data_IF_560568895641
#
_entry.id   IF_560568895641
#
_cell.length_a   1.000
_cell.length_b   1.000
_cell.length_c   1.000
_cell.angle_alpha   90.00
_cell.angle_beta   90.00
_cell.angle_gamma   90.00
#
_symmetry.space_group_name_H-M   'P 1'
#
loop_
_entity.id
_entity.type
_entity.pdbx_description
1 polymer ?
#
# COMPACT_ATOMS: atom_id res chain seq x y z
N UNK A 1 55.40 0.06 11.39
CA UNK A 1 54.46 0.67 12.42
C UNK A 1 52.81 0.09 11.29
N UNK A 2 52.42 -1.05 11.56
CA UNK A 2 51.64 -1.61 11.01
C UNK A 2 50.36 -0.68 11.22
N UNK A 3 49.30 -0.36 10.35
CA UNK A 3 48.42 0.48 10.20
C UNK A 3 47.29 -0.49 10.50
N UNK A 4 46.42 0.14 11.84
CA UNK A 4 45.24 -0.93 12.31
C UNK A 4 44.14 -0.34 11.98
N UNK A 5 44.14 -0.39 10.73
CA UNK A 5 42.63 0.04 9.85
C UNK A 5 41.81 -1.18 10.40
N UNK A 6 40.87 -0.68 11.31
CA UNK A 6 39.35 -1.56 11.30
C UNK A 6 38.97 -1.38 9.60
N UNK A 7 38.23 -2.79 9.13
CA UNK A 7 37.39 -2.47 8.04
C UNK A 7 36.01 -1.80 8.32
N UNK A 8 35.82 -1.46 6.73
CA UNK A 8 34.60 -0.69 6.92
C UNK A 8 33.17 -1.40 7.57
N UNK A 9 32.80 -2.54 7.28
CA UNK A 9 32.05 -3.20 8.10
C UNK A 9 32.36 -3.26 9.59
N UNK A 10 33.64 -3.13 10.27
CA UNK A 10 33.52 -3.10 11.84
C UNK A 10 33.04 -1.78 12.23
N UNK A 11 33.61 -0.42 11.48
CA UNK A 11 33.71 0.81 11.71
C UNK A 11 31.94 0.36 11.32
N UNK A 12 30.82 0.13 10.92
CA UNK A 12 29.63 -0.16 10.88
C UNK A 12 29.06 -1.01 11.86
N UNK A 13 29.60 -1.90 12.49
CA UNK A 13 28.92 -2.52 13.33
C UNK A 13 29.09 -1.88 14.87
N UNK A 14 30.03 -1.38 14.39
CA UNK A 14 31.00 -0.69 15.69
C UNK A 14 29.74 1.15 16.09
N UNK A 15 29.26 1.37 14.69
CA UNK A 15 28.51 2.32 14.76
C UNK A 15 27.14 2.24 15.53
N UNK A 16 26.40 0.82 14.50
CA UNK A 16 25.19 0.22 15.13
C UNK A 16 24.74 0.02 16.52
N UNK A 17 25.62 0.11 17.77
CA UNK A 17 25.87 -0.26 18.80
C UNK A 17 25.49 1.62 19.99
N UNK A 18 25.37 2.24 19.13
CA UNK A 18 25.10 3.92 19.95
C UNK A 18 23.83 4.23 19.21
N UNK A 19 23.49 5.08 20.92
CA UNK A 19 22.18 5.65 20.43
C UNK A 19 22.05 6.63 18.96
N UNK A 20 23.41 7.27 18.97
CA UNK A 20 23.38 7.82 18.05
C UNK A 20 22.79 7.32 16.21
N UNK A 21 23.17 5.92 16.26
CA UNK A 21 22.96 5.16 15.09
C UNK A 21 21.31 5.04 15.00
N UNK A 22 20.65 5.10 16.17
CA UNK A 22 19.34 4.56 16.37
C UNK A 22 18.17 6.07 15.96
N UNK A 23 18.71 7.08 16.44
CA UNK A 23 18.29 8.33 16.27
C UNK A 23 18.22 8.46 15.03
N UNK A 24 19.70 8.94 14.27
CA UNK A 24 19.32 9.18 12.77
C UNK A 24 18.78 7.92 11.90
N UNK A 25 18.60 6.76 11.95
CA UNK A 25 17.69 5.95 11.39
C UNK A 25 16.24 6.40 11.55
N UNK A 26 15.83 6.65 12.71
CA UNK A 26 14.58 7.30 13.13
C UNK A 26 14.06 8.87 12.63
N UNK A 27 15.29 9.63 12.28
CA UNK A 27 15.25 10.71 11.72
C UNK A 27 15.26 10.64 9.73
N UNK A 28 16.03 9.64 9.79
CA UNK A 28 15.69 9.76 8.10
C UNK A 28 14.27 8.96 7.83
N UNK A 29 14.36 7.65 8.57
CA UNK A 29 12.29 7.44 8.02
C UNK A 29 11.32 7.81 8.18
N UNK A 30 11.29 8.65 9.03
CA UNK A 30 10.54 9.83 9.44
C UNK A 30 10.81 11.33 7.94
N UNK A 31 11.96 11.28 7.48
CA UNK A 31 12.22 12.36 6.68
C UNK A 31 11.97 11.72 5.19
N UNK A 32 12.08 10.44 5.17
CA UNK A 32 11.22 9.58 4.23
C UNK A 32 10.16 9.67 3.84
N UNK A 33 9.40 9.07 4.43
CA UNK A 33 7.57 9.70 4.57
C UNK A 33 7.24 10.47 4.32
N UNK A 34 8.04 11.93 5.02
CA UNK A 34 7.60 13.53 4.12
C UNK A 34 7.88 13.70 3.24
N UNK A 35 8.69 12.99 2.82
CA UNK A 35 9.16 12.92 1.17
C UNK A 35 8.21 12.37 0.03
N UNK A 36 7.82 10.98 0.86
CA UNK A 36 6.97 10.09 -0.43
C UNK A 36 5.42 10.60 0.09
N UNK A 37 5.58 11.31 1.17
CA UNK A 37 3.81 12.22 1.35
C UNK A 37 3.76 12.98 0.47
N UNK A 38 4.58 13.93 0.37
CA UNK A 38 4.84 15.30 -0.44
C UNK A 38 4.74 15.12 -2.30
N UNK A 39 5.26 14.02 -2.46
CA UNK A 39 5.43 13.00 -3.69
C UNK A 39 3.88 12.79 -3.87
N UNK A 40 3.41 11.91 -3.17
CA UNK A 40 1.50 11.42 -3.65
C UNK A 40 0.93 12.66 -3.46
N UNK A 41 1.09 13.52 -2.67
CA UNK A 41 0.04 14.74 -3.17
C UNK A 41 0.22 16.28 -3.81
N UNK A 42 1.56 15.59 -4.35
CA UNK A 42 2.24 16.87 -5.46
C UNK A 42 2.65 18.36 -4.49
N UNK A 43 2.84 17.89 -3.82
CA UNK A 43 3.45 19.03 -2.90
C UNK A 43 5.12 19.50 -3.17
N UNK A 44 5.54 20.56 -3.48
CA UNK A 44 6.80 21.20 -3.58
C UNK A 44 7.05 22.22 -2.37
N UNK A 45 8.63 21.54 -2.31
CA UNK A 45 9.10 22.03 -0.70
C UNK A 45 9.03 23.76 -0.56
N UNK A 46 8.18 24.72 -1.65
CA UNK A 46 7.92 25.82 -1.30
C UNK A 46 6.43 26.15 -0.96
N UNK A 47 5.49 25.08 -1.23
CA UNK A 47 4.44 24.94 -0.93
C UNK A 47 4.17 24.58 0.62
N UNK A 48 5.20 23.49 0.96
CA UNK A 48 4.98 22.60 1.95
C UNK A 48 5.67 24.19 3.35
N UNK A 49 6.37 25.00 2.71
CA UNK A 49 6.94 26.24 3.83
C UNK A 49 5.76 27.11 3.80
N UNK A 50 4.82 27.56 2.64
CA UNK A 50 3.84 28.44 3.36
C UNK A 50 2.66 27.72 3.84
N UNK A 51 2.59 26.16 3.39
CA UNK A 51 1.69 25.60 4.55
C UNK A 51 1.95 25.27 5.98
N UNK A 52 3.55 25.58 6.42
CA UNK A 52 3.85 25.22 7.73
C UNK A 52 4.25 26.98 8.61
N UNK A 53 3.82 28.22 7.43
CA UNK A 53 4.14 29.12 7.74
C UNK A 53 5.62 29.51 8.37
N UNK A 54 6.50 28.95 7.74
CA UNK A 54 8.03 28.55 7.90
C UNK A 54 8.66 28.67 6.90
N UNK A 55 10.37 29.31 6.79
CA UNK A 55 11.11 29.63 5.59
C UNK A 55 11.33 28.33 4.78
N UNK A 56 11.52 28.80 3.52
CA UNK A 56 12.24 27.99 2.76
C UNK A 56 13.26 27.36 3.26
N UNK A 57 14.68 27.52 3.40
CA UNK A 57 15.55 27.01 4.25
C UNK A 57 15.50 26.23 5.29
N UNK A 58 14.21 26.76 5.96
CA UNK A 58 14.14 25.95 7.36
C UNK A 58 13.14 24.39 6.99
N UNK A 59 12.40 24.09 5.89
CA UNK A 59 12.09 22.94 5.28
C UNK A 59 13.33 22.31 4.66
N UNK A 60 14.31 22.98 3.65
CA UNK A 60 15.25 22.16 3.49
C UNK A 60 16.70 21.82 4.23
N UNK A 61 16.27 22.31 5.55
CA UNK A 61 17.10 21.76 6.92
C UNK A 61 16.20 20.51 6.97
N UNK A 62 14.65 20.69 7.79
CA UNK A 62 14.42 19.45 7.67
C UNK A 62 13.99 18.23 6.76
N UNK A 63 14.36 18.66 5.77
CA UNK A 63 14.27 17.43 4.42
C UNK A 63 15.96 16.60 4.56
N UNK A 64 16.87 17.60 4.70
CA UNK A 64 17.98 16.99 4.51
C UNK A 64 18.24 16.13 6.03
N UNK A 65 17.10 15.67 7.11
CA UNK A 65 17.27 14.76 8.07
C UNK A 65 18.51 15.12 9.07
N UNK A 66 19.37 16.48 9.13
CA UNK A 66 20.25 16.93 9.68
C UNK A 66 20.00 17.53 11.46
N UNK A 67 18.63 17.26 11.64
CA UNK A 67 18.01 18.31 12.74
C UNK A 67 16.83 17.04 13.47
N UNK A 68 17.12 16.75 15.10
CA UNK A 68 16.16 15.97 15.67
C UNK A 68 14.84 17.04 15.80
N UNK A 69 13.70 16.02 15.29
CA UNK A 69 12.29 16.66 15.46
C UNK A 69 12.10 16.40 17.08
N UNK A 70 11.50 17.67 17.24
CA UNK A 70 10.30 17.39 18.46
C UNK A 70 9.08 17.25 17.96
N UNK A 71 8.24 16.13 18.67
CA UNK A 71 7.27 15.74 18.57
C UNK A 71 5.89 16.21 18.03
N UNK A 72 5.80 17.30 18.59
CA UNK A 72 5.24 18.98 18.20
C UNK A 72 5.85 19.23 16.76
N UNK A 73 6.53 19.07 16.25
CA UNK A 73 7.17 19.76 15.33
C UNK A 73 6.93 18.57 13.85
N UNK A 74 6.61 17.39 14.14
CA UNK A 74 6.49 15.95 13.59
C UNK A 74 4.75 15.98 13.04
N UNK A 75 4.15 16.55 14.43
CA UNK A 75 2.78 16.68 13.86
C UNK A 75 2.51 17.88 12.87
N UNK A 76 3.03 18.68 13.43
CA UNK A 76 2.94 20.27 12.38
C UNK A 76 3.30 19.76 10.66
N UNK A 77 4.20 19.07 10.22
CA UNK A 77 4.47 18.69 9.04
C UNK A 77 3.33 17.79 8.77
N UNK A 78 3.17 16.48 9.79
CA UNK A 78 2.26 15.88 8.88
C UNK A 78 0.83 16.35 9.10
N UNK A 79 0.14 17.39 10.02
CA UNK A 79 -0.83 17.98 9.31
C UNK A 79 -1.06 18.46 8.23
N UNK A 80 0.08 19.58 8.03
CA UNK A 80 0.34 20.14 6.72
C UNK A 80 0.54 19.00 5.40
N UNK A 81 0.92 18.37 5.72
CA UNK A 81 0.78 17.54 4.55
C UNK A 81 -0.60 16.09 4.89
N UNK A 82 -1.87 16.44 5.56
CA UNK A 82 -2.83 16.23 5.59
C UNK A 82 -2.68 14.36 5.99
N UNK A 83 -1.62 14.42 6.69
CA UNK A 83 -0.94 13.19 7.56
C UNK A 83 -1.69 12.80 8.62
N UNK A 84 -1.31 11.65 9.39
CA UNK A 84 -1.37 11.23 11.34
C UNK A 84 0.23 10.91 11.30
N UNK A 85 0.68 11.46 12.44
CA UNK A 85 2.13 10.70 13.31
C UNK A 85 1.37 9.15 14.05
N UNK A 86 2.26 8.30 13.51
CA UNK A 86 2.32 6.64 14.26
C UNK A 86 3.47 6.61 14.41
N UNK A 87 3.22 6.00 16.51
CA UNK A 87 4.67 5.61 16.44
C UNK A 87 4.33 4.18 17.57
N UNK A 88 5.56 3.29 17.14
CA UNK A 88 5.30 1.93 17.98
C UNK A 88 6.77 1.47 18.38
N UNK A 89 6.82 0.80 19.43
CA UNK A 89 7.71 -0.10 19.42
C UNK A 89 7.30 -1.51 19.44
N UNK A 90 8.86 -1.45 18.51
CA UNK A 90 8.72 -3.29 18.18
C UNK A 90 9.74 -3.62 18.92
N UNK A 91 9.32 -4.78 19.14
CA UNK A 91 10.33 -6.27 19.18
C UNK A 91 11.57 -6.12 19.01
N UNK A 92 12.77 -6.60 19.86
CA UNK A 92 14.00 -6.56 19.46
C UNK A 92 13.83 -7.97 17.85
N UNK A 93 14.14 -7.95 16.97
CA UNK A 93 14.29 -9.18 15.90
C UNK A 93 13.27 -9.56 15.34
N UNK A 94 12.39 -8.21 15.10
CA UNK A 94 10.84 -8.70 14.09
C UNK A 94 11.09 -7.59 13.13
N UNK A 95 9.97 -7.26 12.60
CA UNK A 95 10.01 -6.31 11.65
C UNK A 95 8.13 -5.89 10.95
N UNK A 96 8.26 -4.33 11.83
CA UNK A 96 7.13 -3.79 11.57
C UNK A 96 6.77 -3.95 10.13
N UNK A 97 5.35 -3.56 9.75
CA UNK A 97 4.79 -3.63 8.84
C UNK A 97 3.69 -2.60 8.94
N UNK A 98 3.29 -1.17 8.24
CA UNK A 98 2.21 -1.06 8.47
C UNK A 98 0.88 -0.79 7.25
N UNK A 99 -0.26 -1.02 7.98
CA UNK A 99 -1.18 -0.89 6.96
C UNK A 99 -2.23 -0.01 7.35
N UNK A 100 -1.96 1.25 6.31
CA UNK A 100 -3.28 1.81 5.85
C UNK A 100 -4.49 1.44 5.34
N UNK A 101 -5.56 0.41 6.10
CA UNK A 101 -6.95 0.69 5.23
C UNK A 101 -7.69 1.35 5.69
N UNK A 102 -8.16 2.03 4.18
CA UNK A 102 -9.25 3.13 4.10
C UNK A 102 -10.69 2.11 4.82
N UNK A 103 -11.10 2.87 5.35
CA UNK A 103 -12.61 2.63 5.39
C UNK A 103 -13.33 2.73 4.33
N UNK A 104 -13.48 1.80 3.37
CA UNK A 104 -14.27 2.37 2.27
C UNK A 104 -15.78 3.17 3.11
N UNK A 105 -15.86 4.35 2.89
CA UNK A 105 -16.97 4.85 3.68
C UNK A 105 -18.16 4.59 3.10
N UNK A 106 -18.88 3.97 4.19
CA UNK A 106 -20.44 3.88 3.01
C UNK A 106 -21.16 4.95 2.58
N UNK A 107 -20.75 4.94 1.31
CA UNK A 107 -21.34 5.68 0.60
C UNK A 107 -22.54 4.54 -0.35
N UNK A 108 -23.29 3.75 0.55
CA UNK A 108 -24.96 3.56 -0.21
C UNK A 108 -25.68 4.45 0.21
N UNK A 109 -25.28 6.04 -0.11
CA UNK A 109 -26.70 7.13 -0.25
C UNK A 109 -27.67 6.74 -1.74
N UNK A 110 -28.47 5.89 -1.27
CA UNK A 110 -29.48 5.93 -2.23
C UNK A 110 -29.12 5.30 -3.36
N UNK A 111 -28.76 4.12 -3.71
CA UNK A 111 -29.52 3.77 -4.74
C UNK A 111 -30.64 3.62 -4.45
N UNK A 112 -31.90 4.25 -4.90
CA UNK A 112 -33.28 4.50 -5.26
C UNK A 112 -33.28 3.19 -6.25
N UNK A 113 -33.53 1.85 -5.45
CA UNK A 113 -33.97 0.61 -5.60
C UNK A 113 -35.13 1.03 -6.88
N UNK A 114 -34.97 1.22 -7.95
CA UNK A 114 -35.89 1.55 -8.80
C UNK A 114 -35.70 -0.09 -9.28
N UNK A 115 -37.04 -1.29 -8.98
CA UNK A 115 -36.90 -2.25 -9.43
C UNK A 115 -36.81 -2.72 -10.56
N UNK A 116 -35.65 -3.59 -10.58
CA UNK A 116 -35.48 -4.32 -11.99
C UNK A 116 -36.23 -5.07 -12.56
N UNK A 117 -36.92 -4.64 -13.08
CA UNK A 117 -37.95 -4.83 -14.15
C UNK A 117 -37.51 -5.87 -15.12
N UNK A 118 -36.10 -5.91 -15.65
CA UNK A 118 -35.91 -7.38 -16.17
C UNK A 118 -36.32 -8.71 -15.49
N UNK A 119 -36.80 -8.75 -14.46
CA UNK A 119 -37.21 -9.88 -14.24
C UNK A 119 -38.57 -10.75 -14.47
N UNK A 120 -38.93 -10.22 -15.44
CA UNK A 120 -40.22 -10.09 -16.00
C UNK A 120 -40.36 -10.58 -17.25
N UNK A 121 -39.18 -11.26 -17.99
CA UNK A 121 -39.18 -11.55 -19.37
C UNK A 121 -38.66 -13.01 -18.90
N UNK A 122 -37.70 -13.21 -18.04
CA UNK A 122 -38.00 -14.79 -17.33
C UNK A 122 -39.39 -15.49 -17.10
N UNK A 123 -40.48 -15.42 -17.46
CA UNK A 123 -41.23 -16.61 -17.85
C UNK A 123 -40.66 -17.67 -18.66
N UNK A 124 -40.17 -18.92 -17.87
CA UNK A 124 -39.75 -19.91 -18.59
C UNK A 124 -40.74 -20.49 -19.43
N UNK A 125 -40.46 -20.63 -20.26
CA UNK A 125 -41.67 -21.49 -21.12
C UNK A 125 -42.47 -22.67 -20.97
N UNK A 126 -42.92 -22.60 -20.23
CA UNK A 126 -43.91 -24.08 -19.85
C UNK A 126 -44.34 -25.02 -21.13
N UNK A 127 -44.05 -26.20 -21.43
CA UNK A 127 -43.77 -27.29 -22.64
C UNK A 127 -43.15 -26.81 -23.35
N UNK A 128 -42.15 -27.45 -23.76
CA UNK A 128 -41.78 -28.32 -24.78
C UNK A 128 -40.90 -29.71 -24.56
N UNK A 129 -41.90 -30.66 -24.23
CA UNK A 129 -41.18 -32.19 -24.00
C UNK A 129 -40.29 -32.26 -25.25
N UNK A 130 -39.12 -33.16 -24.23
CA UNK A 130 -37.55 -33.63 -24.62
C UNK A 130 -37.92 -34.62 -25.83
N UNK A 131 -38.26 -34.86 -27.14
CA UNK A 131 -38.40 -36.23 -27.73
C UNK A 131 -36.27 -36.17 -28.25
N UNK A 132 -36.31 -36.87 -27.23
CA UNK A 132 -34.46 -37.45 -27.68
C UNK A 132 -34.57 -38.44 -28.91
N UNK A 133 -34.62 -38.12 -30.00
CA UNK A 133 -34.02 -38.91 -30.80
C UNK A 133 -32.37 -38.86 -31.15
N UNK A 134 -31.92 -39.72 -30.20
CA UNK A 134 -30.31 -39.97 -30.59
C UNK A 134 -30.26 -40.19 -32.03
N UNK A 135 -29.15 -39.77 -32.56
CA UNK A 135 -28.42 -40.03 -33.91
C UNK A 135 -27.45 -40.83 -34.24
N UNK A 136 -27.49 -41.97 -35.09
CA UNK A 136 -26.64 -43.04 -34.42
C UNK A 136 -25.26 -43.33 -34.94
N UNK A 137 -24.28 -43.05 -34.01
CA UNK A 137 -22.69 -43.18 -34.67
C UNK A 137 -22.86 -44.40 -35.40
N UNK A 138 -21.92 -44.80 -36.42
CA UNK A 138 -21.65 -45.31 -37.21
C UNK A 138 -19.73 -45.65 -37.15
N UNK A 139 -19.48 -47.10 -37.40
CA UNK A 139 -18.55 -47.85 -37.66
C UNK A 139 -18.72 -48.61 -36.13
N UNK A 140 -17.91 -50.00 -36.28
CA UNK A 140 -17.46 -50.86 -37.30
C UNK A 140 -17.69 -52.36 -37.25
N UNK A 141 -17.58 -53.27 -38.45
CA UNK A 141 -17.09 -54.58 -39.06
C UNK A 141 -18.21 -55.66 -38.25
N UNK A 142 -18.78 -56.31 -38.91
CA UNK A 142 -17.91 -58.11 -39.29
C UNK A 142 -18.94 -58.76 -39.71
N UNK A 143 -19.03 -59.44 -40.67
CA UNK A 143 -19.21 -60.82 -41.50
C UNK A 143 -20.32 -61.77 -41.03
N UNK A 144 -21.24 -61.77 -41.56
CA UNK A 144 -21.99 -63.51 -41.98
C UNK A 144 -22.54 -63.50 -42.84
N UNK A 145 -21.58 -63.94 -44.24
CA UNK A 145 -22.66 -64.59 -45.48
C UNK A 145 -22.74 -65.49 -45.28
N UNK A 146 -24.27 -65.74 -45.61
CA UNK A 146 -24.86 -67.30 -45.70
C UNK A 146 -23.34 -68.54 -46.30
N UNK A 147 -23.54 -70.14 -45.85
CA UNK A 147 -24.03 -70.87 -45.78
C UNK A 147 -24.60 -71.77 -44.61
#
# INVERSE_FOLDING_TARGET
MSSNKKTFKQLFETARKRLAYDVEGVILEFTEEIVARMEAEGVSNAELAKRLNASPAYVTKVLRGSTNFTLETMVKIARALNADVRIHLQPIGTKTQWLDVWDAVEEVSAIQAEPLTWRRECALPASAATTVTTKPEATNEALALAA
#
